data_IF_759244613157
#
_entry.id   IF_759244613157
#
_cell.length_a   1.000
_cell.length_b   1.000
_cell.length_c   1.000
_cell.angle_alpha   90.00
_cell.angle_beta   90.00
_cell.angle_gamma   90.00
#
_symmetry.space_group_name_H-M   'P 1'
#
loop_
_entity.id
_entity.type
_entity.pdbx_description
1 polymer ?
#
# COMPACT_ATOMS: atom_id res chain seq x y z
N UNK A 1 -16.21 6.44 13.70
CA UNK A 1 -17.09 7.56 13.76
C UNK A 1 -16.99 8.56 12.03
N UNK A 2 -15.68 8.40 11.55
CA UNK A 2 -15.63 9.08 9.89
C UNK A 2 -16.06 7.90 9.09
N UNK A 3 -16.45 6.69 9.70
CA UNK A 3 -16.53 5.97 8.52
C UNK A 3 -18.20 5.81 8.44
N UNK A 4 -18.77 5.79 9.94
CA UNK A 4 -20.17 5.85 10.29
C UNK A 4 -20.82 7.55 9.81
N UNK A 5 -20.25 8.54 9.26
CA UNK A 5 -20.45 9.88 9.30
C UNK A 5 -20.81 9.85 7.44
N UNK A 6 -19.81 8.95 6.97
CA UNK A 6 -19.69 8.51 5.41
C UNK A 6 -20.76 7.86 4.60
N UNK A 7 -21.46 6.69 4.91
CA UNK A 7 -22.28 5.25 5.21
C UNK A 7 -23.46 6.70 5.60
N UNK A 8 -23.83 7.44 6.23
CA UNK A 8 -25.03 8.16 6.64
C UNK A 8 -25.16 9.61 5.13
N UNK A 9 -24.37 10.18 5.33
CA UNK A 9 -24.02 11.16 4.25
C UNK A 9 -24.30 10.23 2.77
N UNK A 10 -23.84 9.28 2.50
CA UNK A 10 -24.18 8.65 1.30
C UNK A 10 -25.49 8.02 1.30
N UNK A 11 -26.08 7.45 2.19
CA UNK A 11 -27.71 7.36 2.19
C UNK A 11 -28.26 7.78 2.42
N UNK A 12 -28.28 9.22 2.77
CA UNK A 12 -28.99 10.28 2.82
C UNK A 12 -28.72 10.75 1.33
N UNK A 13 -28.07 10.35 0.72
CA UNK A 13 -27.80 11.06 -0.43
C UNK A 13 -28.62 10.39 -1.86
N UNK A 14 -28.61 9.26 -1.63
CA UNK A 14 -29.14 7.79 -2.17
C UNK A 14 -30.51 7.87 -2.21
N UNK A 15 -31.11 8.35 -0.84
CA UNK A 15 -32.68 8.69 -0.44
C UNK A 15 -33.17 9.90 -1.31
N UNK A 16 -32.19 10.94 -1.29
CA UNK A 16 -32.84 11.82 -1.55
C UNK A 16 -32.85 11.54 -3.42
N UNK A 17 -32.15 10.90 -4.04
CA UNK A 17 -32.29 10.93 -5.51
C UNK A 17 -33.67 10.09 -6.36
N UNK A 18 -33.72 9.38 -5.47
CA UNK A 18 -34.91 8.08 -5.09
C UNK A 18 -36.10 9.51 -4.96
N UNK A 19 -35.93 10.02 -4.35
CA UNK A 19 -37.27 10.90 -3.34
C UNK A 19 -37.62 11.87 -4.59
N UNK A 20 -36.22 12.78 -5.54
CA UNK A 20 -36.39 13.79 -6.30
C UNK A 20 -37.07 12.93 -8.15
N UNK A 21 -37.59 11.52 -7.62
CA UNK A 21 -38.14 10.91 -8.91
C UNK A 21 -36.71 9.96 -9.99
N UNK A 22 -36.04 9.62 -9.44
CA UNK A 22 -34.50 8.53 -10.11
C UNK A 22 -34.86 7.22 -9.97
N UNK A 23 -35.05 6.12 -10.75
CA UNK A 23 -35.37 4.95 -10.61
C UNK A 23 -33.50 4.52 -9.68
N UNK A 24 -34.07 3.70 -8.51
CA UNK A 24 -33.59 3.19 -7.95
C UNK A 24 -31.96 2.65 -8.27
N UNK A 25 -32.38 2.15 -9.38
CA UNK A 25 -30.94 1.55 -10.12
C UNK A 25 -29.97 2.44 -10.70
N UNK A 26 -30.54 3.88 -11.07
CA UNK A 26 -29.51 4.72 -11.68
C UNK A 26 -29.34 6.29 -10.26
N UNK A 27 -30.42 5.89 -9.51
CA UNK A 27 -29.67 6.82 -8.36
C UNK A 27 -28.43 5.79 -7.64
N UNK A 28 -28.37 4.67 -7.32
CA UNK A 28 -27.40 3.96 -7.19
C UNK A 28 -26.36 3.96 -7.55
N UNK A 29 -26.14 4.00 -9.19
CA UNK A 29 -25.20 4.29 -10.15
C UNK A 29 -24.54 5.54 -10.38
N UNK A 30 -25.30 6.47 -9.77
CA UNK A 30 -24.81 7.80 -9.34
C UNK A 30 -24.22 7.94 -8.27
N UNK A 31 -24.99 7.47 -7.21
CA UNK A 31 -23.81 7.09 -6.20
C UNK A 31 -22.67 5.86 -5.99
N UNK A 32 -22.06 5.46 -6.85
CA UNK A 32 -21.60 4.16 -7.07
C UNK A 32 -19.80 4.52 -6.28
N UNK A 33 -19.32 5.68 -6.93
CA UNK A 33 -18.17 6.32 -6.22
C UNK A 33 -18.05 6.72 -4.35
N UNK A 34 -19.19 7.49 -4.14
CA UNK A 34 -19.33 7.64 -2.77
C UNK A 34 -19.61 6.15 -1.86
N UNK A 35 -20.08 4.93 -2.82
CA UNK A 35 -20.88 3.13 -1.77
C UNK A 35 -19.48 2.89 -1.87
N UNK A 36 -18.43 3.03 -2.92
CA UNK A 36 -17.44 2.41 -2.81
C UNK A 36 -16.43 2.98 -1.82
N UNK A 37 -16.52 4.14 -1.47
CA UNK A 37 -15.82 4.91 -0.51
C UNK A 37 -16.09 4.64 0.90
N UNK A 38 -17.69 4.28 1.03
CA UNK A 38 -18.07 4.23 1.77
C UNK A 38 -18.16 2.23 2.23
N UNK A 39 -17.86 1.47 1.78
CA UNK A 39 -16.99 0.00 1.96
C UNK A 39 -15.69 0.20 2.40
N UNK A 40 -15.13 0.99 1.58
CA UNK A 40 -13.18 1.01 2.48
C UNK A 40 -13.30 1.62 3.44
N UNK A 41 -14.20 2.96 3.78
CA UNK A 41 -14.00 3.38 5.27
C UNK A 41 -14.58 2.46 6.26
N UNK A 42 -15.49 1.32 5.86
CA UNK A 42 -15.97 0.85 6.33
C UNK A 42 -15.03 -0.43 6.81
N UNK A 43 -14.77 -1.15 6.12
CA UNK A 43 -13.19 -2.22 5.93
C UNK A 43 -11.98 -2.18 6.84
N UNK A 44 -11.65 -0.88 6.63
CA UNK A 44 -10.72 -0.07 7.61
C UNK A 44 -10.74 0.10 8.73
N UNK A 45 -12.23 0.69 9.38
CA UNK A 45 -12.57 0.88 10.82
C UNK A 45 -12.70 -1.15 11.53
N UNK A 46 -12.85 -1.84 10.27
CA UNK A 46 -13.32 -2.78 10.97
C UNK A 46 -11.48 -3.80 11.47
N UNK A 47 -10.31 -3.53 10.01
CA UNK A 47 -9.00 -3.45 10.12
C UNK A 47 -8.42 -2.97 11.47
N UNK A 48 -8.67 -1.65 11.38
CA UNK A 48 -8.02 -1.02 12.93
C UNK A 48 -8.55 -1.28 13.91
N UNK A 49 -10.04 -1.91 14.34
CA UNK A 49 -10.84 -2.26 15.39
C UNK A 49 -10.36 -3.25 15.87
N UNK A 50 -9.97 -4.53 14.89
CA UNK A 50 -9.37 -5.87 15.29
C UNK A 50 -7.98 -5.44 15.78
N UNK A 51 -7.22 -4.79 14.91
CA UNK A 51 -5.51 -4.54 15.10
C UNK A 51 -6.03 -4.53 16.70
N UNK A 52 -6.45 -3.13 16.88
CA UNK A 52 -6.35 -2.57 18.29
C UNK A 52 -6.75 -4.14 19.48
N UNK A 53 -7.91 -4.82 18.75
CA UNK A 53 -8.67 -5.56 20.28
C UNK A 53 -7.42 -6.86 19.79
N UNK A 54 -6.89 -7.41 18.67
CA UNK A 54 -5.73 -8.27 18.97
C UNK A 54 -4.36 -7.93 19.64
N UNK A 55 -3.86 -6.89 19.39
CA UNK A 55 -2.91 -6.12 20.28
C UNK A 55 -3.19 -5.98 21.74
N UNK A 56 -4.26 -5.35 22.07
CA UNK A 56 -4.57 -5.74 23.19
C UNK A 56 -4.98 -7.29 23.93
N UNK A 57 -5.06 -8.10 23.62
CA UNK A 57 -5.58 -9.71 24.11
C UNK A 57 -3.90 -10.34 23.51
N UNK A 58 -3.79 -10.17 22.83
CA UNK A 58 -2.24 -10.84 23.08
C UNK A 58 -1.51 -10.80 23.85
N UNK A 59 -1.35 -12.50 24.46
CA UNK A 59 -0.36 -12.48 25.49
C UNK A 59 1.07 -12.91 24.29
N UNK A 60 1.62 -11.91 25.15
CA UNK A 60 3.04 -11.46 24.55
C UNK A 60 4.24 -11.10 26.13
N UNK A 61 5.71 -11.06 25.44
CA UNK A 61 6.74 -10.33 26.13
C UNK A 61 6.18 -8.93 26.21
N UNK A 62 6.67 -8.18 27.41
CA UNK A 62 6.29 -6.88 27.25
C UNK A 62 7.32 -5.96 26.15
N UNK A 63 7.96 -6.66 25.73
CA UNK A 63 9.15 -5.72 24.31
C UNK A 63 7.97 -6.02 23.47
N UNK A 64 7.59 -7.51 22.76
CA UNK A 64 7.33 -7.77 21.98
C UNK A 64 5.34 -6.85 21.84
N UNK A 65 5.11 -6.74 22.80
CA UNK A 65 3.54 -5.76 22.74
C UNK A 65 3.74 -4.55 23.07
N UNK A 66 4.97 -3.86 23.41
CA UNK A 66 5.41 -2.22 23.15
C UNK A 66 5.64 -2.28 21.29
N UNK A 67 5.95 -2.92 20.61
CA UNK A 67 6.45 -2.86 19.32
C UNK A 67 5.47 -3.16 18.51
N UNK A 68 4.37 -4.42 18.98
CA UNK A 68 3.30 -4.34 18.46
C UNK A 68 1.87 -3.07 18.81
N UNK A 69 2.53 -2.56 20.06
CA UNK A 69 1.77 -1.23 19.78
C UNK A 69 2.18 -0.27 19.27
N UNK A 70 3.32 -0.12 19.06
CA UNK A 70 3.29 0.95 17.81
C UNK A 70 3.56 0.56 16.59
N UNK A 71 3.46 -0.23 16.13
CA UNK A 71 2.98 -0.87 14.91
C UNK A 71 1.56 0.01 14.58
N UNK A 72 0.55 -1.21 15.89
CA UNK A 72 -1.19 -0.89 15.82
C UNK A 72 -1.05 0.94 15.58
N UNK A 73 -0.88 1.77 16.48
CA UNK A 73 -0.36 3.63 16.06
C UNK A 73 -0.16 3.66 15.06
N UNK A 74 1.37 3.14 14.84
CA UNK A 74 1.67 3.52 13.15
C UNK A 74 0.33 3.67 12.41
N UNK A 75 -0.01 2.08 12.31
CA UNK A 75 -1.02 2.05 11.30
C UNK A 75 -2.20 2.72 11.27
N UNK A 76 -2.70 3.23 12.02
CA UNK A 76 -3.98 3.59 12.79
C UNK A 76 -3.69 5.28 12.42
N UNK A 77 -2.46 6.00 12.61
CA UNK A 77 -2.23 7.15 12.20
C UNK A 77 -2.06 7.60 10.95
N UNK A 78 -1.33 6.78 9.97
CA UNK A 78 -0.99 6.72 8.36
C UNK A 78 -2.54 6.84 7.69
N UNK A 79 -3.71 5.80 8.44
CA UNK A 79 -4.79 5.94 7.86
C UNK A 79 -5.67 7.00 7.79
N UNK A 80 -5.16 7.50 9.21
CA UNK A 80 -6.20 9.58 9.16
C UNK A 80 -5.70 10.50 8.46
N UNK A 81 -3.90 10.57 8.46
CA UNK A 81 -3.67 10.94 7.71
C UNK A 81 -4.24 10.95 6.29
N UNK A 82 -3.76 9.67 5.73
CA UNK A 82 -4.12 9.73 4.24
C UNK A 82 -5.73 9.73 3.70
N UNK A 83 -6.40 9.39 4.84
CA UNK A 83 -8.09 9.95 4.98
C UNK A 83 -8.50 11.45 5.49
N UNK A 84 -7.28 12.26 5.96
CA UNK A 84 -7.83 13.88 6.57
C UNK A 84 -8.96 14.13 6.03
N UNK A 85 -9.28 14.15 5.08
CA UNK A 85 -10.26 15.15 4.58
C UNK A 85 -11.34 14.86 5.28
N UNK A 86 -12.12 13.04 5.27
CA UNK A 86 -13.05 12.42 5.80
C UNK A 86 -13.13 13.04 7.50
N UNK A 87 -12.09 13.15 8.46
CA UNK A 87 -12.62 13.49 9.63
C UNK A 87 -12.39 15.04 10.18
N UNK A 88 -11.48 15.72 8.98
CA UNK A 88 -11.96 17.31 9.25
C UNK A 88 -13.33 17.12 8.42
N UNK A 89 -13.86 17.12 7.60
CA UNK A 89 -15.31 17.25 7.62
C UNK A 89 -16.58 16.70 8.30
N UNK A 90 -15.90 16.07 9.11
CA UNK A 90 -16.89 15.22 10.75
C UNK A 90 -16.75 16.32 11.46
N UNK A 91 -15.72 16.96 11.69
CA UNK A 91 -15.18 17.95 12.62
C UNK A 91 -14.36 17.25 13.79
N UNK A 92 -14.43 16.43 13.62
CA UNK A 92 -13.83 15.03 14.71
C UNK A 92 -12.42 15.73 14.81
N UNK A 93 -11.74 16.08 13.99
CA UNK A 93 -10.42 15.69 13.92
C UNK A 93 -9.84 17.73 13.32
N UNK A 94 -9.35 18.56 13.95
CA UNK A 94 -8.77 19.55 13.85
C UNK A 94 -7.35 20.00 12.68
N UNK A 95 -7.14 20.80 11.88
CA UNK A 95 -5.61 20.42 11.37
C UNK A 95 -4.66 20.97 12.03
N UNK A 96 -4.68 21.27 12.95
CA UNK A 96 -3.48 21.22 14.47
C UNK A 96 -3.58 19.70 14.93
N UNK A 97 -4.68 18.74 15.14
CA UNK A 97 -4.67 17.61 15.47
C UNK A 97 -3.65 16.72 14.48
N UNK A 98 -4.16 16.74 12.87
CA UNK A 98 -3.52 16.12 12.00
C UNK A 98 -2.13 16.61 11.85
N UNK A 99 -1.65 18.07 11.83
CA UNK A 99 -0.24 18.47 12.46
C UNK A 99 0.43 17.66 13.36
N UNK A 100 -0.24 16.98 14.46
CA UNK A 100 0.35 16.90 15.97
C UNK A 100 0.40 15.19 14.91
N UNK A 101 -0.35 14.60 14.60
CA UNK A 101 -0.38 13.11 14.66
C UNK A 101 0.84 12.94 13.21
N UNK A 102 0.95 13.70 12.07
CA UNK A 102 2.29 13.87 11.44
C UNK A 102 3.36 13.51 12.63
N UNK A 103 3.30 14.64 13.02
CA UNK A 103 4.65 14.65 13.91
C UNK A 103 4.83 13.14 14.64
N UNK A 104 4.10 12.50 14.90
CA UNK A 104 3.81 11.33 15.75
C UNK A 104 4.63 10.23 15.06
N UNK A 105 3.63 10.27 13.75
CA UNK A 105 3.71 9.02 12.69
C UNK A 105 5.36 9.31 12.61
N UNK A 106 6.08 10.45 12.61
CA UNK A 106 7.74 9.97 12.44
C UNK A 106 8.08 9.77 13.56
N UNK A 107 7.87 10.05 14.95
CA UNK A 107 8.57 9.48 16.22
C UNK A 107 8.34 7.82 16.08
N UNK A 108 7.10 7.52 16.06
CA UNK A 108 6.42 6.59 15.93
C UNK A 108 7.78 5.37 14.55
N UNK A 109 7.74 6.44 13.56
CA UNK A 109 8.63 4.98 12.40
C UNK A 109 10.00 5.17 13.09
N UNK A 110 11.08 6.15 13.77
CA UNK A 110 11.86 6.02 14.39
C UNK A 110 11.97 4.96 15.52
N UNK A 111 11.31 4.80 15.93
CA UNK A 111 10.88 4.06 17.16
C UNK A 111 10.79 2.38 16.66
N UNK A 112 10.39 2.00 15.37
CA UNK A 112 10.05 0.97 14.28
C UNK A 112 11.35 0.69 14.06
N UNK A 113 11.47 1.55 13.55
CA UNK A 113 13.36 1.40 12.17
C UNK A 113 13.97 0.62 13.07
N UNK A 114 14.38 0.32 14.41
CA UNK A 114 15.80 -0.77 15.01
C UNK A 114 15.00 -1.72 14.76
N UNK A 115 14.26 -2.51 14.59
CA UNK A 115 13.34 -3.96 14.56
C UNK A 115 12.91 -4.07 13.34
N UNK A 116 13.01 -3.18 12.14
CA UNK A 116 11.53 -3.48 10.83
C UNK A 116 12.32 -4.34 10.33
N UNK A 117 13.84 -5.02 10.78
CA UNK A 117 14.28 -6.37 9.99
C UNK A 117 13.60 -7.06 10.76
N UNK A 118 13.90 -7.65 11.94
CA UNK A 118 13.62 -8.49 12.99
C UNK A 118 11.98 -8.58 12.99
N UNK A 119 11.39 -7.68 12.67
CA UNK A 119 9.91 -8.01 12.31
C UNK A 119 9.69 -8.61 10.98
N UNK A 120 10.18 -8.50 9.82
CA UNK A 120 9.66 -8.88 8.82
C UNK A 120 10.27 -10.21 8.72
N UNK A 121 11.59 -10.41 9.82
CA UNK A 121 12.03 -12.13 9.80
C UNK A 121 11.21 -12.76 10.60
N UNK A 122 10.32 -12.06 11.62
CA UNK A 122 9.77 -12.98 12.69
C UNK A 122 8.54 -13.77 11.63
N UNK A 123 8.29 -13.46 10.42
CA UNK A 123 7.02 -14.20 9.16
C UNK A 123 7.61 -15.84 8.95
N UNK A 124 9.15 -15.85 9.41
CA UNK A 124 9.78 -16.73 8.82
C UNK A 124 9.53 -17.58 7.80
N UNK A 125 9.61 -16.72 6.44
CA UNK A 125 9.63 -16.99 5.05
C UNK A 125 10.67 -17.58 4.59
N UNK A 126 10.74 -18.81 3.86
CA UNK A 126 12.08 -19.35 3.53
C UNK A 126 11.79 -18.91 2.02
N UNK A 127 13.80 -18.95 1.62
CA UNK A 127 14.31 -17.66 0.46
C UNK A 127 13.42 -18.62 -0.22
N UNK A 128 13.46 -19.99 -0.68
CA UNK A 128 12.32 -20.57 -2.19
C UNK A 128 10.67 -20.77 -2.43
N UNK A 129 10.39 -19.66 -1.18
CA UNK A 129 8.97 -19.04 -0.93
C UNK A 129 8.89 -17.87 -1.44
N UNK A 130 9.64 -17.16 -0.69
CA UNK A 130 10.00 -15.88 -1.16
C UNK A 130 10.54 -15.55 -2.75
N UNK A 131 11.52 -16.02 -3.26
CA UNK A 131 11.93 -16.00 -4.44
C UNK A 131 12.21 -15.05 -4.92
N UNK A 132 13.12 -14.02 -4.33
CA UNK A 132 13.48 -12.24 -4.52
C UNK A 132 15.04 -12.47 -3.99
N UNK A 133 15.41 -12.73 -5.03
CA UNK A 133 17.25 -12.04 -5.29
C UNK A 133 17.34 -10.94 -4.50
N UNK A 134 16.29 -9.59 -3.96
CA UNK A 134 16.53 -8.43 -3.48
C UNK A 134 16.07 -9.04 -1.74
N UNK A 135 15.35 -9.81 -1.79
CA UNK A 135 15.20 -10.34 -0.39
C UNK A 135 15.81 -11.26 0.34
N UNK A 136 16.78 -11.77 -0.08
CA UNK A 136 17.55 -12.70 0.39
C UNK A 136 18.37 -12.78 1.67
N UNK A 137 18.15 -13.65 2.43
CA UNK A 137 18.08 -13.73 3.89
C UNK A 137 19.39 -13.23 4.63
N UNK A 138 20.68 -13.65 3.57
CA UNK A 138 22.05 -13.66 3.75
C UNK A 138 22.48 -12.34 3.75
N UNK A 139 21.72 -11.45 2.98
CA UNK A 139 22.11 -9.93 2.66
C UNK A 139 23.35 -9.97 1.20
N UNK A 140 23.72 -10.89 0.60
CA UNK A 140 23.94 -11.37 -0.53
C UNK A 140 23.08 -10.68 -1.79
N UNK A 141 22.52 -9.50 -1.61
CA UNK A 141 22.30 -9.07 -2.84
C UNK A 141 22.51 -8.72 -4.24
N UNK A 142 24.11 -8.40 -3.98
CA UNK A 142 24.52 -7.83 -5.31
C UNK A 142 24.53 -9.44 -6.72
N UNK A 143 25.55 -10.35 -5.60
CA UNK A 143 25.55 -11.36 -6.33
C UNK A 143 24.55 -12.18 -6.62
N UNK A 144 23.82 -12.59 -5.95
CA UNK A 144 22.28 -13.00 -6.64
C UNK A 144 21.77 -12.32 -7.37
N UNK A 145 21.42 -10.81 -7.69
CA UNK A 145 21.25 -10.21 -8.29
C UNK A 145 21.76 -10.45 -10.06
N UNK A 146 23.18 -10.39 -9.58
CA UNK A 146 24.03 -10.90 -11.16
C UNK A 146 23.49 -12.29 -11.51
N UNK A 147 23.76 -13.11 -10.68
CA UNK A 147 23.51 -14.56 -10.99
C UNK A 147 22.09 -14.69 -11.57
N UNK A 148 21.09 -13.71 -11.01
CA UNK A 148 20.01 -13.96 -11.66
C UNK A 148 19.44 -13.47 -13.03
N UNK A 149 20.33 -12.12 -12.79
CA UNK A 149 20.33 -11.60 -14.44
C UNK A 149 20.22 -12.44 -15.57
N UNK A 150 21.77 -12.91 -15.24
CA UNK A 150 22.68 -13.89 -16.14
C UNK A 150 21.42 -15.10 -16.82
N UNK A 151 20.67 -15.81 -16.11
CA UNK A 151 19.56 -16.42 -16.50
C UNK A 151 18.33 -16.17 -17.19
N UNK A 152 18.09 -15.23 -17.47
CA UNK A 152 17.77 -14.62 -18.43
C UNK A 152 18.14 -15.26 -20.28
N UNK A 153 16.75 -15.65 -20.58
CA UNK A 153 16.50 -15.69 -22.17
C UNK A 153 17.56 -15.22 -22.94
N UNK A 154 17.42 -13.66 -22.64
CA UNK A 154 18.06 -12.72 -23.66
C UNK A 154 19.40 -13.09 -23.52
N UNK A 155 20.44 -13.40 -22.23
CA UNK A 155 21.68 -13.47 -22.05
C UNK A 155 22.55 -14.51 -23.00
N UNK A 156 21.31 -15.42 -23.82
CA UNK A 156 21.86 -16.85 -23.97
C UNK A 156 22.73 -16.55 -25.40
N UNK A 157 22.96 -15.23 -25.82
CA UNK A 157 23.55 -15.23 -26.83
C UNK A 157 24.25 -13.82 -27.01
N UNK A 158 25.41 -13.48 -26.92
CA UNK A 158 26.14 -12.47 -26.63
C UNK A 158 25.38 -11.25 -27.70
N UNK A 159 24.81 -11.25 -28.82
CA UNK A 159 24.21 -10.64 -29.90
C UNK A 159 22.75 -10.94 -30.44
N UNK A 160 22.20 -10.47 -29.92
CA UNK A 160 20.31 -11.20 -30.03
C UNK A 160 20.26 -11.20 -31.62
N UNK A 161 19.26 -12.11 -32.21
CA UNK A 161 18.95 -12.76 -33.68
C UNK A 161 18.38 -11.00 -34.10
N UNK A 162 17.80 -10.41 -33.49
CA UNK A 162 16.86 -9.17 -33.96
C UNK A 162 17.89 -8.29 -34.30
N UNK A 163 18.93 -8.41 -34.06
CA UNK A 163 20.03 -7.80 -34.22
C UNK A 163 20.42 -7.52 -35.25
N UNK A 164 20.68 -8.90 -36.08
CA UNK A 164 21.46 -8.97 -37.56
C UNK A 164 20.07 -9.06 -38.59
N UNK A 165 18.79 -9.17 -37.81
CA UNK A 165 17.63 -9.43 -38.55
C UNK A 165 17.08 -7.97 -39.14
N UNK A 166 17.13 -7.00 -38.35
CA UNK A 166 16.70 -5.54 -38.03
C UNK A 166 17.44 -4.28 -37.84
N UNK A 167 18.19 -4.63 -36.55
CA UNK A 167 19.17 -2.96 -36.75
C UNK A 167 19.90 -2.93 -37.48
N UNK A 168 20.73 -4.23 -38.02
CA UNK A 168 22.29 -4.22 -38.63
C UNK A 168 21.74 -3.69 -39.95
N UNK A 169 21.25 -3.99 -41.14
CA UNK A 169 20.59 -3.97 -42.16
C UNK A 169 20.66 -1.59 -41.73
N UNK A 170 19.81 -1.69 -41.28
CA UNK A 170 19.08 -0.04 -40.60
C UNK A 170 20.36 0.59 -40.48
N UNK A 171 20.84 0.26 -40.09
CA UNK A 171 22.18 1.01 -39.65
C UNK A 171 23.46 0.98 -40.55
N UNK A 172 23.10 -0.02 -41.10
CA UNK A 172 23.81 0.36 -42.75
C UNK A 172 23.39 1.24 -43.57
N UNK A 173 21.77 0.70 -43.89
CA UNK A 173 21.10 1.58 -44.73
C UNK A 173 21.77 3.28 -44.11
N UNK A 174 21.79 3.56 -42.99
CA UNK A 174 21.61 4.99 -42.82
C UNK A 174 23.18 5.57 -42.52
N UNK A 175 24.31 4.85 -42.81
CA UNK A 175 25.27 4.89 -42.35
C UNK A 175 25.80 5.66 -44.52
N UNK A 176 25.26 4.55 -45.25
CA UNK A 176 25.04 4.74 -46.92
C UNK A 176 24.52 5.67 -47.34
N UNK A 177 23.51 6.48 -46.63
CA UNK A 177 22.33 8.00 -46.82
C UNK A 177 23.17 9.35 -46.28
N UNK A 178 24.11 9.29 -45.41
CA UNK A 178 25.17 10.28 -44.87
C UNK A 178 26.41 10.27 -46.18
N UNK A 179 26.45 9.64 -47.45
CA UNK A 179 27.43 9.60 -48.22
C UNK A 179 27.16 10.41 -49.43
#
# INVERSE_FOLDING_TARGET
MAALAKISSTAALLNRLVKEGDMYHNAWNKCSVSLVKCAQAHMRYYICENFVKNVKSAETSQKVKYILEALCRLYLIYHIILNAGDFLKCGTLSSKNIERLQEEMGDLLATVRPQAVSIVDSFDIDDKILGSALGCWDGNVYQRLYDEALKSPLNKADVPQAYYKYLEPLMKSWMQAKL
#
